data_IF_481010418367
#
_entry.id   IF_481010418367
#
_cell.length_a   1.000
_cell.length_b   1.000
_cell.length_c   1.000
_cell.angle_alpha   90.00
_cell.angle_beta   90.00
_cell.angle_gamma   90.00
#
_symmetry.space_group_name_H-M   'P 1'
#
loop_
_entity.id
_entity.type
_entity.pdbx_description
1 polymer ?
#
# COMPACT_ATOMS: atom_id res chain seq x y z
N UNK A 1 -26.91 32.23 16.21
CA UNK A 1 -27.82 30.99 15.78
C UNK A 1 -27.83 30.72 14.29
N UNK A 2 -26.82 29.54 13.82
CA UNK A 2 -26.37 29.10 13.17
C UNK A 2 -27.77 28.03 12.28
N UNK A 3 -28.27 28.71 11.26
CA UNK A 3 -29.53 28.15 10.41
C UNK A 3 -29.05 27.18 9.85
N UNK A 4 -29.32 25.82 10.10
CA UNK A 4 -28.78 24.92 9.57
C UNK A 4 -30.22 24.91 8.62
N UNK A 5 -29.34 24.20 7.25
CA UNK A 5 -30.03 24.58 6.02
C UNK A 5 -31.18 22.77 6.09
N UNK A 6 -32.66 22.99 5.67
CA UNK A 6 -33.41 21.90 5.89
C UNK A 6 -33.08 20.32 5.21
N UNK A 7 -31.90 20.88 4.33
CA UNK A 7 -31.63 19.99 3.68
C UNK A 7 -30.35 18.50 4.28
N UNK A 8 -30.27 18.86 5.31
CA UNK A 8 -29.82 18.38 6.40
C UNK A 8 -30.57 17.33 7.59
N UNK A 9 -31.64 17.80 7.69
CA UNK A 9 -32.69 17.24 8.50
C UNK A 9 -33.35 15.74 7.30
N UNK A 10 -33.63 15.63 6.22
CA UNK A 10 -34.07 14.72 5.49
C UNK A 10 -33.35 13.54 5.19
N UNK A 11 -32.02 13.49 5.73
CA UNK A 11 -31.32 11.85 5.16
C UNK A 11 -31.13 10.83 6.58
N UNK A 12 -31.80 11.45 7.63
CA UNK A 12 -32.20 10.50 8.77
C UNK A 12 -33.22 10.12 9.01
N UNK A 13 -34.77 10.40 8.41
CA UNK A 13 -36.36 9.79 8.32
C UNK A 13 -36.05 9.15 8.29
N UNK A 14 -35.92 7.53 7.72
CA UNK A 14 -35.73 6.35 8.41
C UNK A 14 -35.12 5.78 9.41
N UNK A 15 -34.87 6.22 10.61
CA UNK A 15 -33.35 5.79 11.65
C UNK A 15 -34.36 5.28 12.71
N UNK A 16 -35.25 3.96 12.64
CA UNK A 16 -35.44 3.27 13.73
C UNK A 16 -33.74 2.87 13.95
N UNK A 17 -32.68 3.23 13.92
CA UNK A 17 -31.26 2.73 14.14
C UNK A 17 -30.62 3.94 15.34
N UNK A 18 -30.82 3.22 16.81
CA UNK A 18 -30.30 4.04 17.65
C UNK A 18 -29.05 4.96 17.59
N UNK A 19 -28.93 5.48 16.72
CA UNK A 19 -27.22 6.37 16.06
C UNK A 19 -26.23 6.37 17.26
N UNK A 20 -25.24 6.34 16.88
CA UNK A 20 -23.78 5.81 17.74
C UNK A 20 -23.44 7.02 18.61
N UNK A 21 -24.16 8.29 18.43
CA UNK A 21 -23.49 9.25 19.59
C UNK A 21 -24.76 9.23 20.65
N UNK A 22 -25.80 7.90 20.75
CA UNK A 22 -26.81 8.27 21.88
C UNK A 22 -26.21 6.73 22.82
N UNK A 23 -26.81 7.07 24.00
CA UNK A 23 -26.44 6.60 25.12
C UNK A 23 -26.07 4.94 25.01
N UNK A 24 -27.27 4.28 24.16
CA UNK A 24 -27.66 3.04 24.20
C UNK A 24 -26.92 2.61 22.69
N UNK A 25 -26.82 3.21 21.97
CA UNK A 25 -25.74 3.05 20.36
C UNK A 25 -24.11 2.76 20.58
N UNK A 26 -23.97 3.65 21.83
CA UNK A 26 -22.69 3.74 22.39
C UNK A 26 -22.04 2.21 23.83
N UNK A 27 -23.33 1.96 24.14
CA UNK A 27 -23.52 0.75 24.97
C UNK A 27 -23.40 -0.72 24.04
N UNK A 28 -24.19 -0.43 22.84
CA UNK A 28 -23.85 -1.69 21.91
C UNK A 28 -22.58 -1.98 21.44
N UNK A 29 -22.13 -0.95 20.74
CA UNK A 29 -20.74 -0.79 19.99
C UNK A 29 -19.48 -1.43 21.11
N UNK A 30 -19.71 -0.80 22.75
CA UNK A 30 -18.86 -1.56 23.37
C UNK A 30 -19.58 -3.11 24.02
N UNK A 31 -20.34 -3.70 23.83
CA UNK A 31 -20.76 -4.69 24.44
C UNK A 31 -19.68 -5.69 23.55
N UNK A 32 -19.96 -5.04 21.72
CA UNK A 32 -19.39 -6.14 20.87
C UNK A 32 -17.95 -5.71 20.86
N UNK A 33 -17.28 -7.49 21.73
CA UNK A 33 -16.02 -8.00 21.23
C UNK A 33 -15.32 -7.87 19.86
N UNK A 34 -15.25 -6.87 19.48
CA UNK A 34 -14.31 -6.29 18.28
C UNK A 34 -13.05 -6.96 18.69
N UNK A 35 -12.97 -7.91 18.81
CA UNK A 35 -11.44 -8.01 19.05
C UNK A 35 -10.64 -8.17 17.47
N UNK A 36 -9.43 -7.10 17.57
CA UNK A 36 -8.75 -6.88 16.55
C UNK A 36 -8.06 -8.20 15.98
N UNK A 37 -8.90 -8.76 14.60
CA UNK A 37 -8.48 -9.75 13.70
C UNK A 37 -6.47 -10.35 13.47
N UNK A 38 -5.95 -11.32 13.13
CA UNK A 38 -4.83 -10.64 12.45
C UNK A 38 -4.85 -10.01 11.54
N UNK A 39 -5.90 -10.23 10.61
CA UNK A 39 -5.95 -9.48 9.37
C UNK A 39 -5.91 -7.84 9.98
N UNK A 40 -6.64 -7.46 10.36
CA UNK A 40 -6.88 -6.09 11.51
C UNK A 40 -5.57 -5.33 11.77
N UNK A 41 -4.54 -6.27 12.19
CA UNK A 41 -2.83 -6.13 12.64
C UNK A 41 -2.18 -5.61 11.74
N UNK A 42 -2.31 -6.76 10.42
CA UNK A 42 -1.59 -6.33 8.86
C UNK A 42 -2.36 -4.86 8.28
N UNK A 43 -3.32 -4.21 8.27
CA UNK A 43 -3.91 -2.96 8.45
C UNK A 43 -3.07 -1.96 9.16
N UNK A 44 -3.23 -2.26 10.39
CA UNK A 44 -2.50 -1.09 10.90
C UNK A 44 -0.48 -1.57 11.46
N UNK A 45 -0.23 -2.23 10.93
CA UNK A 45 1.27 -2.43 10.97
C UNK A 45 2.20 -1.93 10.02
N UNK A 46 0.88 -0.96 8.87
CA UNK A 46 1.29 -1.07 7.32
C UNK A 46 1.67 -2.05 6.85
N UNK A 47 1.93 -2.08 5.49
CA UNK A 47 2.21 -2.69 4.42
C UNK A 47 4.22 -2.81 4.86
N UNK A 48 4.55 -3.28 6.09
CA UNK A 48 5.71 -3.20 6.37
C UNK A 48 6.63 -4.50 5.93
N UNK A 49 6.94 -4.81 4.49
CA UNK A 49 7.54 -6.03 3.91
C UNK A 49 7.86 -5.27 3.02
N UNK A 50 7.26 -4.74 1.71
CA UNK A 50 8.16 -4.53 0.22
C UNK A 50 7.67 -2.96 -0.17
N UNK A 51 7.12 -1.87 0.58
CA UNK A 51 6.41 -0.79 0.43
C UNK A 51 7.54 0.37 0.10
N UNK A 52 8.89 0.07 -0.37
CA UNK A 52 9.05 1.33 -1.15
C UNK A 52 9.38 0.81 -2.17
N UNK A 53 8.76 0.78 -3.41
CA UNK A 53 9.23 -0.04 -5.04
C UNK A 53 10.11 0.74 -5.34
N UNK A 54 11.19 1.55 -4.89
CA UNK A 54 12.22 1.61 -5.34
C UNK A 54 13.54 0.09 -6.33
N UNK A 55 12.35 0.49 -7.33
CA UNK A 55 13.58 -0.65 -8.09
C UNK A 55 14.91 -0.19 -8.43
N UNK A 56 16.02 -0.85 -8.12
CA UNK A 56 17.33 -0.70 -8.34
C UNK A 56 18.27 -1.07 -9.26
N UNK A 57 18.89 -0.50 -10.21
CA UNK A 57 19.55 -1.31 -10.69
C UNK A 57 20.47 -2.25 -10.64
N UNK A 58 21.21 -3.60 -11.05
CA UNK A 58 21.26 -4.88 -10.41
C UNK A 58 22.83 -4.38 -10.61
N UNK A 59 23.52 -4.17 -11.59
CA UNK A 59 25.14 -3.27 -11.62
C UNK A 59 24.97 -1.90 -10.83
N UNK A 60 24.86 -0.67 -11.56
CA UNK A 60 24.91 0.67 -10.46
C UNK A 60 24.36 0.82 -9.45
N UNK A 61 23.51 -0.44 -8.92
CA UNK A 61 22.42 0.17 -7.67
C UNK A 61 21.57 1.50 -7.33
N UNK A 62 21.79 1.96 -8.70
CA UNK A 62 21.06 3.48 -8.93
C UNK A 62 19.39 3.44 -8.50
N UNK A 63 18.89 3.80 -7.70
CA UNK A 63 17.37 3.56 -7.98
C UNK A 63 16.77 4.18 -9.33
N UNK A 64 15.19 3.66 -9.79
CA UNK A 64 15.32 2.98 -11.32
C UNK A 64 13.39 4.16 -11.05
N UNK A 65 13.33 4.87 -10.35
CA UNK A 65 12.14 5.87 -9.65
C UNK A 65 11.75 6.35 -11.23
N UNK A 66 10.90 6.42 -12.18
CA UNK A 66 10.23 7.29 -13.16
C UNK A 66 11.16 7.31 -13.99
N UNK A 67 12.11 6.11 -14.33
CA UNK A 67 12.76 6.15 -15.69
C UNK A 67 12.34 5.13 -16.73
N UNK A 68 12.53 5.22 -18.00
CA UNK A 68 12.65 3.83 -18.72
C UNK A 68 13.96 2.96 -18.07
N UNK A 69 13.46 1.43 -18.11
CA UNK A 69 14.25 0.33 -17.23
C UNK A 69 14.23 -0.67 -18.63
N UNK A 70 15.58 -1.25 -19.04
CA UNK A 70 15.68 -2.42 -18.99
C UNK A 70 15.38 -3.39 -18.31
N UNK A 71 14.52 -4.54 -18.69
CA UNK A 71 14.27 -6.03 -17.78
C UNK A 71 15.22 -6.93 -18.66
N UNK A 72 15.63 -7.90 -17.50
CA UNK A 72 16.58 -8.60 -18.59
C UNK A 72 16.53 -9.96 -17.88
N UNK A 73 16.35 -11.31 -18.54
CA UNK A 73 15.93 -12.56 -17.39
C UNK A 73 17.83 -12.81 -17.41
N UNK A 74 17.96 -13.18 -15.87
CA UNK A 74 19.68 -13.75 -15.90
C UNK A 74 19.73 -14.86 -14.77
N UNK A 75 20.06 -16.02 -15.01
CA UNK A 75 19.84 -16.98 -14.22
C UNK A 75 18.87 -17.65 -13.87
N UNK A 76 17.64 -16.98 -14.83
CA UNK A 76 16.33 -17.42 -14.30
C UNK A 76 15.79 -16.25 -13.24
N UNK A 77 16.57 -14.95 -13.01
CA UNK A 77 15.94 -13.81 -12.43
C UNK A 77 16.08 -12.68 -13.00
N UNK A 78 14.51 -12.41 -13.36
CA UNK A 78 14.20 -11.16 -13.53
C UNK A 78 14.98 -9.62 -12.99
N UNK A 79 16.10 -8.71 -14.19
CA UNK A 79 16.89 -8.38 -13.32
C UNK A 79 16.50 -6.97 -14.17
N UNK A 80 17.19 -5.63 -13.41
CA UNK A 80 16.34 -4.39 -14.04
C UNK A 80 17.76 -3.56 -14.27
N UNK A 81 17.77 -2.76 -15.02
CA UNK A 81 18.81 -1.62 -15.13
C UNK A 81 18.27 -0.13 -16.19
N UNK A 82 19.19 0.63 -15.31
CA UNK A 82 19.20 2.33 -15.90
C UNK A 82 19.85 2.45 -17.35
N UNK A 83 19.99 1.57 -17.94
CA UNK A 83 20.50 1.74 -19.19
C UNK A 83 21.23 0.64 -20.25
N UNK A 84 21.32 0.95 -21.40
CA UNK A 84 22.32 -0.73 -22.57
C UNK A 84 23.40 -1.10 -21.83
N UNK A 85 24.05 -0.32 -21.31
CA UNK A 85 26.03 0.15 -21.09
C UNK A 85 25.55 -0.79 -19.52
N UNK A 86 24.89 -0.36 -18.72
CA UNK A 86 24.80 -1.27 -17.35
C UNK A 86 24.36 -2.67 -17.73
N UNK A 87 23.07 -3.39 -18.57
CA UNK A 87 23.24 -4.36 -18.76
C UNK A 87 24.22 -4.98 -19.91
N UNK A 88 25.03 -4.65 -20.48
CA UNK A 88 26.24 -5.09 -21.21
C UNK A 88 27.30 -5.65 -20.15
N UNK A 89 27.76 -4.64 -19.78
CA UNK A 89 28.53 -4.47 -17.96
C UNK A 89 28.37 -5.86 -17.16
N UNK A 90 27.23 -6.10 -17.07
CA UNK A 90 26.75 -6.90 -16.24
C UNK A 90 26.43 -8.73 -16.78
N UNK A 91 26.06 -8.51 -18.36
CA UNK A 91 26.73 -9.65 -19.45
C UNK A 91 28.37 -10.46 -18.92
N UNK A 92 29.12 -8.86 -19.32
CA UNK A 92 30.55 -9.37 -19.39
C UNK A 92 30.98 -9.51 -18.07
N UNK A 93 30.67 -8.91 -16.73
CA UNK A 93 31.06 -9.79 -15.57
C UNK A 93 30.51 -10.74 -15.77
N UNK A 94 29.44 -11.16 -15.95
CA UNK A 94 28.76 -12.82 -15.35
C UNK A 94 29.13 -13.88 -16.48
N UNK A 95 29.88 -13.39 -17.56
CA UNK A 95 30.36 -14.53 -18.73
C UNK A 95 31.80 -14.65 -18.23
N UNK A 96 32.50 -14.05 -17.58
CA UNK A 96 33.90 -13.92 -16.69
C UNK A 96 34.31 -14.75 -15.73
N UNK A 97 32.87 -15.00 -14.89
CA UNK A 97 33.07 -15.80 -13.63
C UNK A 97 32.71 -17.60 -14.19
N UNK A 98 32.40 -18.16 -15.20
CA UNK A 98 32.25 -19.40 -15.95
C UNK A 98 33.60 -19.76 -16.28
#
# INVERSE_FOLDING_TARGET
MSEYTKEEQERNADNENVGIYSSKGREELMEKDDEITDVDEGFMKGYNEYGSGTSRCKNCKTILEGHETIEHEFKGTSCKFCSQHCLTEFEIDQSEEE
#
